data_IF_906541967175
#
_entry.id   IF_906541967175
#
_cell.length_a   1.000
_cell.length_b   1.000
_cell.length_c   1.000
_cell.angle_alpha   90.00
_cell.angle_beta   90.00
_cell.angle_gamma   90.00
#
_symmetry.space_group_name_H-M   'P 1'
#
loop_
_entity.id
_entity.type
_entity.pdbx_description
1 polymer ?
#
# COMPACT_ATOMS: atom_id res chain seq x y z
N UNK A 1 -10.90 18.28 -6.81
CA UNK A 1 -10.10 17.27 -5.84
C UNK A 1 -11.31 16.40 -4.24
N UNK A 2 -11.44 17.53 -3.34
CA UNK A 2 -11.86 17.14 -2.82
C UNK A 2 -13.36 16.48 -2.45
N UNK A 3 -14.55 16.78 -3.54
CA UNK A 3 -15.16 15.94 -4.50
C UNK A 3 -14.63 14.30 -4.75
N UNK A 4 -13.87 14.54 -5.50
CA UNK A 4 -13.01 13.22 -6.15
C UNK A 4 -12.98 12.74 -4.86
N UNK A 5 -12.36 12.56 -3.91
CA UNK A 5 -12.27 11.96 -2.64
C UNK A 5 -12.91 11.57 -2.14
N UNK A 6 -14.12 11.99 -1.89
CA UNK A 6 -15.35 11.51 -0.93
C UNK A 6 -16.02 10.84 -1.93
N UNK A 7 -16.09 11.16 -3.06
CA UNK A 7 -16.64 10.26 -4.26
C UNK A 7 -16.33 8.49 -3.80
N UNK A 8 -15.08 8.50 -4.29
CA UNK A 8 -14.28 7.45 -4.54
C UNK A 8 -14.27 6.49 -2.74
N UNK A 9 -14.05 7.55 -1.94
CA UNK A 9 -13.96 6.86 -0.56
C UNK A 9 -15.18 6.37 -0.63
N UNK A 10 -16.42 6.61 -0.47
CA UNK A 10 -17.77 5.93 -0.75
C UNK A 10 -18.30 4.92 -1.28
N UNK A 11 -17.27 4.70 -2.45
CA UNK A 11 -17.56 3.72 -3.33
C UNK A 11 -16.54 2.43 -2.65
N UNK A 12 -15.71 2.85 -2.10
CA UNK A 12 -15.13 2.08 -1.51
C UNK A 12 -16.01 0.81 -0.82
N UNK A 13 -16.93 1.58 0.52
CA UNK A 13 -17.79 0.58 1.51
C UNK A 13 -18.93 0.81 0.96
N UNK A 14 -19.87 1.31 -0.01
CA UNK A 14 -20.35 0.87 -0.65
C UNK A 14 -20.05 -0.67 -1.66
N UNK A 15 -19.23 -0.91 -2.40
CA UNK A 15 -18.83 -2.07 -2.66
C UNK A 15 -18.52 -3.78 -1.88
N UNK A 16 -18.49 -3.39 -0.83
CA UNK A 16 -17.96 -4.29 0.21
C UNK A 16 -16.44 -4.47 0.05
N UNK A 17 -15.63 -3.44 -0.57
CA UNK A 17 -14.27 -3.80 -1.14
C UNK A 17 -13.77 -3.43 0.73
N UNK A 18 -13.37 -2.16 0.82
CA UNK A 18 -13.36 -1.19 1.95
C UNK A 18 -13.52 -2.66 3.29
N UNK A 19 -15.00 -2.84 3.65
CA UNK A 19 -14.73 -3.57 4.86
C UNK A 19 -14.10 -4.98 4.55
N UNK A 20 -14.09 -5.92 3.69
CA UNK A 20 -13.08 -7.08 3.09
C UNK A 20 -11.60 -6.35 3.87
N UNK A 21 -11.14 -5.44 3.36
CA UNK A 21 -9.92 -4.92 3.47
C UNK A 21 -9.81 -4.83 5.07
N UNK A 22 -10.60 -4.21 5.54
CA UNK A 22 -10.16 -4.23 7.10
C UNK A 22 -10.48 -5.28 7.85
N UNK A 23 -11.08 -6.09 7.40
CA UNK A 23 -11.98 -7.47 7.99
C UNK A 23 -10.58 -8.62 8.15
N UNK A 24 -9.81 -8.39 7.09
CA UNK A 24 -8.73 -9.43 6.33
C UNK A 24 -7.97 -9.00 7.15
N UNK A 25 -6.96 -7.64 7.36
CA UNK A 25 -5.91 -6.64 8.36
C UNK A 25 -6.41 -7.04 9.22
N UNK A 26 -7.73 -7.13 9.77
CA UNK A 26 -7.78 -7.33 11.74
C UNK A 26 -7.64 -8.58 11.78
N UNK A 27 -8.23 -9.89 10.87
CA UNK A 27 -7.86 -10.67 11.16
C UNK A 27 -6.44 -11.63 10.98
N UNK A 28 -5.90 -10.85 10.49
CA UNK A 28 -4.11 -11.34 10.40
C UNK A 28 -3.56 -10.75 11.54
N UNK A 29 -3.89 -9.47 11.46
CA UNK A 29 -3.57 -8.62 12.93
C UNK A 29 -3.58 -9.85 14.41
N UNK A 30 -5.29 -9.69 14.56
CA UNK A 30 -5.33 -10.83 15.77
C UNK A 30 -4.88 -12.02 15.63
N UNK A 31 -4.66 -13.23 14.36
CA UNK A 31 -4.04 -14.48 14.66
C UNK A 31 -2.63 -14.43 15.52
N UNK A 32 -2.08 -13.49 14.55
CA UNK A 32 -0.63 -13.10 14.53
C UNK A 32 -0.59 -12.37 16.39
N UNK A 33 -1.23 -11.57 16.44
CA UNK A 33 -0.81 -10.85 18.27
C UNK A 33 -1.45 -11.80 18.88
N UNK A 34 -1.79 -13.30 18.83
CA UNK A 34 -2.90 -13.92 19.62
C UNK A 34 -1.35 -15.25 19.86
N UNK A 35 -1.47 -15.77 18.69
CA UNK A 35 -0.23 -16.69 18.34
C UNK A 35 1.49 -15.99 19.23
N UNK A 36 1.62 -14.77 19.18
CA UNK A 36 3.25 -14.39 19.35
C UNK A 36 3.17 -13.66 20.35
N UNK A 37 2.48 -12.63 20.98
CA UNK A 37 1.65 -12.11 22.01
C UNK A 37 1.24 -12.71 23.41
N UNK A 38 -0.29 -13.20 23.18
CA UNK A 38 -0.43 -14.05 24.15
C UNK A 38 0.22 -14.88 24.57
N UNK A 39 0.27 -15.99 23.53
CA UNK A 39 0.53 -17.43 23.71
C UNK A 39 1.93 -17.56 24.07
N UNK A 40 2.77 -16.76 22.94
CA UNK A 40 4.34 -16.24 22.97
C UNK A 40 4.64 -16.01 24.39
N UNK A 41 3.52 -15.07 25.36
CA UNK A 41 4.06 -13.98 25.90
C UNK A 41 5.33 -12.45 25.76
N UNK A 42 5.17 -12.72 24.31
CA UNK A 42 6.49 -11.59 23.81
C UNK A 42 5.53 -10.21 24.07
N UNK A 43 6.38 -9.22 24.52
CA UNK A 43 6.14 -7.80 24.13
C UNK A 43 6.33 -6.84 23.31
N UNK A 44 7.54 -7.90 22.26
CA UNK A 44 7.36 -7.17 20.77
C UNK A 44 6.23 -7.11 19.71
N UNK A 45 6.09 -6.17 19.10
CA UNK A 45 5.01 -6.05 18.10
C UNK A 45 6.00 -6.43 16.71
N UNK A 46 6.85 -6.51 16.50
CA UNK A 46 7.58 -6.75 15.30
C UNK A 46 6.80 -7.81 14.34
N UNK A 47 6.41 -8.70 15.31
CA UNK A 47 6.14 -9.94 14.50
C UNK A 47 4.67 -9.70 13.80
N UNK A 48 3.54 -8.94 14.92
CA UNK A 48 2.48 -8.89 14.45
C UNK A 48 2.45 -7.42 12.91
N UNK A 49 3.53 -6.78 12.87
CA UNK A 49 3.81 -5.29 12.17
C UNK A 49 4.16 -6.25 10.45
N UNK A 50 5.40 -7.14 10.57
CA UNK A 50 5.44 -7.96 9.71
C UNK A 50 4.45 -8.66 9.13
N UNK A 51 3.65 -9.21 9.61
CA UNK A 51 2.52 -10.40 9.02
C UNK A 51 1.69 -9.47 8.52
N UNK A 52 0.78 -8.41 9.18
CA UNK A 52 0.33 -7.28 8.48
C UNK A 52 0.76 -6.77 7.23
N UNK A 53 1.98 -6.53 7.36
CA UNK A 53 2.77 -5.88 5.59
C UNK A 53 2.85 -7.27 4.64
N UNK A 54 2.91 -8.20 5.40
CA UNK A 54 2.78 -9.34 4.02
C UNK A 54 1.23 -9.21 3.81
N UNK A 55 0.41 -9.21 4.47
CA UNK A 55 -1.11 -9.21 4.11
C UNK A 55 -1.37 -7.85 3.29
N UNK A 56 -0.87 -6.88 3.55
CA UNK A 56 -0.86 -5.57 2.55
C UNK A 56 -0.58 -6.11 1.35
N UNK A 57 0.50 -6.66 1.15
CA UNK A 57 0.46 -6.86 0.01
C UNK A 57 -0.30 -7.76 -1.49
N UNK A 58 -1.15 -8.49 -0.85
CA UNK A 58 -2.27 -9.63 -0.84
C UNK A 58 -3.18 -8.48 -0.80
N UNK A 59 -3.78 -7.97 -0.12
CA UNK A 59 -4.92 -7.40 -0.48
C UNK A 59 -4.83 -6.19 -0.92
N UNK A 60 -4.30 -5.19 -0.94
CA UNK A 60 -3.65 -3.99 -1.66
C UNK A 60 -4.05 -3.72 -3.10
N UNK A 61 -4.04 -4.98 -3.84
CA UNK A 61 -3.78 -4.60 -5.28
C UNK A 61 -5.35 -4.78 -5.37
N UNK A 62 -6.40 -5.91 -4.08
CA UNK A 62 -7.82 -5.58 -4.49
C UNK A 62 -8.29 -4.41 -4.01
N UNK A 63 -7.81 -3.74 -3.65
CA UNK A 63 -8.19 -1.71 -2.81
C UNK A 63 -8.14 -0.65 -4.41
N UNK A 64 -6.71 -1.10 -4.89
CA UNK A 64 -6.25 -0.61 -6.22
C UNK A 64 -7.14 -0.87 -7.33
N UNK A 65 -7.22 -2.47 -7.90
CA UNK A 65 -7.61 -3.11 -9.35
C UNK A 65 -8.75 -1.84 -10.31
N UNK A 66 -9.44 -1.83 -9.13
CA UNK A 66 -10.92 -1.24 -9.81
C UNK A 66 -10.61 0.45 -10.47
N UNK A 67 -9.63 1.38 -9.64
CA UNK A 67 -9.83 2.35 -9.51
C UNK A 67 -9.88 3.13 -10.96
N UNK A 68 -8.79 2.71 -12.07
CA UNK A 68 -9.03 3.49 -13.42
C UNK A 68 -9.23 2.04 -14.08
N UNK A 69 -9.35 0.96 -14.11
CA UNK A 69 -9.35 -0.21 -14.82
C UNK A 69 -10.92 -0.37 -14.75
N UNK A 70 -11.97 -0.75 -13.86
CA UNK A 70 -13.45 -0.65 -13.93
C UNK A 70 -14.02 0.62 -14.68
N UNK A 71 -13.45 1.88 -14.72
CA UNK A 71 -13.98 3.01 -15.53
C UNK A 71 -13.50 3.28 -17.15
N UNK A 72 -12.58 1.94 -17.02
CA UNK A 72 -12.40 1.78 -18.21
C UNK A 72 -12.91 0.80 -18.92
N UNK A 73 -13.62 -0.17 -18.61
CA UNK A 73 -14.23 -1.21 -19.01
C UNK A 73 -16.16 -0.48 -18.92
N UNK A 74 -16.38 0.13 -17.80
CA UNK A 74 -17.14 0.67 -17.98
C UNK A 74 -17.57 1.69 -18.75
N UNK A 75 -16.44 2.61 -19.64
CA UNK A 75 -15.93 3.57 -20.47
C UNK A 75 -16.95 4.98 -20.03
N UNK A 76 -17.30 4.95 -18.69
CA UNK A 76 -17.13 6.54 -17.73
C UNK A 76 -16.08 6.64 -17.99
N UNK A 77 -14.76 6.54 -18.26
CA UNK A 77 -13.40 7.00 -18.31
C UNK A 77 -13.76 8.32 -19.10
N UNK A 78 -15.02 8.33 -20.21
CA UNK A 78 -15.12 9.52 -20.84
C UNK A 78 -15.42 10.96 -20.24
N UNK A 79 -16.33 10.51 -19.19
CA UNK A 79 -16.80 11.84 -18.13
C UNK A 79 -15.95 12.66 -17.55
N UNK A 80 -14.95 11.54 -16.91
CA UNK A 80 -13.85 11.97 -16.11
C UNK A 80 -13.00 13.03 -17.16
N UNK A 81 -12.50 12.34 -18.43
CA UNK A 81 -11.83 12.98 -19.02
C UNK A 81 -12.24 14.52 -19.78
N UNK A 82 -13.47 14.63 -19.90
CA UNK A 82 -14.07 15.58 -20.11
C UNK A 82 -14.39 16.44 -18.93
N UNK A 83 -14.42 16.02 -17.59
CA UNK A 83 -14.44 17.02 -16.37
C UNK A 83 -13.54 18.31 -16.36
N UNK A 84 -13.64 19.30 -15.71
CA UNK A 84 -12.65 20.52 -15.83
C UNK A 84 -11.63 20.07 -14.67
N UNK A 85 -11.08 19.22 -14.56
CA UNK A 85 -10.08 18.68 -13.25
C UNK A 85 -8.81 18.50 -13.94
N UNK A 86 -7.72 18.63 -13.97
CA UNK A 86 -6.03 18.47 -14.31
C UNK A 86 -6.21 16.79 -13.88
N UNK A 87 -5.43 16.31 -15.06
CA UNK A 87 -4.95 14.41 -14.79
C UNK A 87 -4.59 14.23 -13.28
N UNK A 88 -3.81 14.86 -13.14
CA UNK A 88 -2.70 14.61 -11.71
C UNK A 88 -3.64 14.81 -10.16
N UNK A 89 -4.29 16.04 -10.85
CA UNK A 89 -5.91 15.71 -9.28
C UNK A 89 -6.49 14.95 -9.32
N UNK A 90 -6.96 14.18 -10.35
CA UNK A 90 -7.67 12.86 -10.76
C UNK A 90 -6.78 11.78 -9.45
N UNK A 91 -5.59 11.72 -9.94
CA UNK A 91 -4.92 10.65 -9.84
C UNK A 91 -4.11 10.63 -8.02
N UNK A 92 -4.14 12.00 -7.99
CA UNK A 92 -4.22 12.52 -6.08
C UNK A 92 -5.67 11.90 -5.32
N UNK A 93 -6.62 12.24 -5.96
CA UNK A 93 -8.02 12.14 -5.43
C UNK A 93 -8.30 10.57 -5.38
N UNK A 94 -7.55 9.91 -5.82
CA UNK A 94 -7.73 7.95 -5.65
C UNK A 94 -7.09 7.50 -5.03
N UNK A 95 -5.74 8.23 -5.45
CA UNK A 95 -4.51 7.89 -3.96
C UNK A 95 -5.30 8.02 -2.47
N UNK A 96 -5.56 9.30 -2.21
CA UNK A 96 -5.92 9.46 -1.00
C UNK A 96 -7.16 9.30 -0.43
N UNK A 97 -8.22 8.97 -1.42
CA UNK A 97 -8.89 8.01 -1.14
C UNK A 97 -9.01 6.60 -0.54
N UNK A 98 -7.62 5.78 -1.27
CA UNK A 98 -7.33 4.52 -1.09
C UNK A 98 -6.61 4.61 0.84
N UNK A 99 -6.03 6.06 0.77
CA UNK A 99 -5.14 6.02 1.49
C UNK A 99 -5.87 5.99 2.81
N UNK A 100 -7.33 7.08 2.74
CA UNK A 100 -8.34 7.18 3.96
C UNK A 100 -8.50 6.05 4.32
N UNK A 101 -8.77 5.03 3.84
CA UNK A 101 -8.98 3.41 4.10
C UNK A 101 -7.75 2.90 4.55
N UNK A 102 -6.79 3.10 4.19
CA UNK A 102 -5.77 2.39 4.63
C UNK A 102 -5.37 2.74 6.19
N UNK A 103 -5.54 4.03 6.65
CA UNK A 103 -5.95 4.76 7.50
C UNK A 103 -6.80 4.09 8.78
N UNK A 104 -8.04 4.36 8.10
CA UNK A 104 -8.84 3.70 8.59
C UNK A 104 -8.97 2.12 9.19
N UNK A 105 -8.01 1.67 8.38
CA UNK A 105 -7.86 -0.11 8.74
C UNK A 105 -6.45 -0.17 9.64
N UNK A 106 -5.43 0.58 9.76
CA UNK A 106 -4.44 1.12 10.42
C UNK A 106 -4.66 0.96 12.05
N UNK A 107 -5.85 2.01 12.21
CA UNK A 107 -6.47 3.28 13.04
C UNK A 107 -7.52 1.62 13.65
N UNK A 108 -7.85 0.58 13.01
CA UNK A 108 -8.58 -0.23 13.60
C UNK A 108 -7.88 -1.35 14.09
N UNK A 109 -6.54 -1.56 13.48
CA UNK A 109 -5.70 -2.50 14.09
C UNK A 109 -5.20 -1.86 15.55
N UNK A 110 -5.15 -0.37 16.25
CA UNK A 110 -4.77 0.08 17.34
C UNK A 110 -5.12 -0.68 18.26
N UNK A 111 -6.36 -1.66 18.46
CA UNK A 111 -7.12 -2.22 19.55
C UNK A 111 -6.12 -3.33 19.94
N UNK A 112 -5.27 -3.94 18.91
CA UNK A 112 -4.50 -4.91 19.67
C UNK A 112 -2.78 -4.02 20.68
N UNK A 113 -2.40 -3.20 19.93
CA UNK A 113 -1.10 -2.99 20.95
C UNK A 113 -1.95 -1.76 22.10
N UNK A 114 -3.13 -1.54 22.22
CA UNK A 114 -3.53 -0.89 23.22
C UNK A 114 -4.00 -1.90 24.24
N UNK A 115 -4.51 -2.95 23.63
CA UNK A 115 -4.59 -3.91 24.44
C UNK A 115 -3.34 -4.55 25.41
N UNK A 116 -2.00 -5.03 24.26
CA UNK A 116 -1.02 -5.00 25.07
C UNK A 116 -0.91 -3.94 26.07
N UNK A 117 -0.62 -2.69 25.75
CA UNK A 117 -0.03 -1.59 26.95
C UNK A 117 -0.96 -1.99 27.80
N UNK A 118 -2.42 -2.18 27.75
CA UNK A 118 -2.67 -2.77 29.17
C UNK A 118 -2.44 -4.13 30.01
N UNK A 119 -1.98 -5.08 29.50
CA UNK A 119 -1.72 -6.42 29.86
C UNK A 119 -0.13 -6.29 30.31
N UNK A 120 0.50 -5.16 29.22
CA UNK A 120 2.11 -5.96 30.01
C UNK A 120 3.00 -4.40 29.32
N UNK A 121 4.16 -4.46 29.40
CA UNK A 121 5.23 -3.29 29.23
C UNK A 121 5.42 -3.43 26.92
N UNK A 122 4.87 -2.53 26.35
CA UNK A 122 4.99 -2.87 25.17
C UNK A 122 6.27 -2.03 24.85
N UNK A 123 7.36 -2.64 23.71
CA UNK A 123 8.10 -1.58 22.91
C UNK A 123 7.44 -0.38 22.42
N UNK A 124 7.21 0.87 23.23
CA UNK A 124 6.65 2.06 22.02
C UNK A 124 7.22 2.19 20.46
N UNK A 125 8.67 2.28 20.86
CA UNK A 125 9.12 2.59 20.02
C UNK A 125 9.20 1.68 18.33
N UNK A 126 8.93 -0.09 18.47
CA UNK A 126 8.37 -0.77 18.01
C UNK A 126 7.37 -0.32 17.30
N UNK A 127 6.43 -0.19 18.09
CA UNK A 127 4.78 0.41 17.91
C UNK A 127 4.83 1.45 17.16
N UNK A 128 4.81 2.50 17.78
CA UNK A 128 4.78 3.87 16.41
C UNK A 128 5.35 3.70 15.13
N UNK A 129 6.69 3.60 15.27
CA UNK A 129 7.34 3.53 14.15
C UNK A 129 7.18 2.14 13.13
N UNK A 130 6.21 1.39 13.38
CA UNK A 130 6.05 -0.03 12.91
C UNK A 130 4.69 0.63 11.94
N UNK A 131 4.18 1.26 12.75
CA UNK A 131 2.23 1.95 12.36
C UNK A 131 3.14 3.11 10.85
N UNK A 132 3.79 3.65 11.31
CA UNK A 132 4.34 5.15 10.15
C UNK A 132 4.91 4.38 8.85
N UNK A 133 5.77 3.37 9.38
CA UNK A 133 6.50 2.25 8.40
C UNK A 133 5.60 1.53 7.30
N UNK A 134 3.78 0.74 7.56
CA UNK A 134 3.01 0.23 7.30
C UNK A 134 2.32 1.23 6.66
N UNK A 135 2.07 2.67 7.09
CA UNK A 135 1.24 3.56 6.39
C UNK A 135 1.95 4.23 5.31
N UNK A 136 3.85 4.09 5.30
CA UNK A 136 4.49 4.59 4.39
C UNK A 136 4.41 3.38 3.26
N UNK A 137 4.63 2.28 3.54
CA UNK A 137 4.97 1.24 2.65
C UNK A 137 3.63 0.87 1.99
N UNK A 138 2.34 0.67 2.47
CA UNK A 138 0.19 0.64 2.29
C UNK A 138 0.79 1.95 1.14
N UNK A 139 1.03 2.85 1.65
CA UNK A 139 1.06 4.12 0.63
C UNK A 139 1.61 3.65 -0.91
N UNK A 140 2.76 3.59 -0.78
CA UNK A 140 3.72 3.10 -1.73
C UNK A 140 3.22 1.71 -2.77
N UNK A 141 2.45 1.16 -1.78
CA UNK A 141 1.90 -0.17 -2.54
C UNK A 141 0.91 0.35 -3.31
N UNK A 142 -0.52 1.29 -2.77
CA UNK A 142 -1.48 1.86 -3.51
C UNK A 142 -0.71 2.83 -4.60
N UNK A 143 0.41 3.34 -4.69
CA UNK A 143 0.67 4.48 -5.88
C UNK A 143 1.01 3.30 -6.84
N UNK A 144 1.79 2.15 -6.48
CA UNK A 144 2.12 1.22 -7.58
C UNK A 144 0.95 0.53 -8.27
N UNK A 145 -0.27 0.22 -7.38
CA UNK A 145 -1.33 -0.30 -8.29
C UNK A 145 -2.27 0.15 -8.72
N UNK A 146 -1.93 1.82 -8.46
CA UNK A 146 -2.94 3.16 -9.60
C UNK A 146 -2.28 2.73 -10.41
N UNK A 147 -0.64 2.78 -10.77
CA UNK A 147 0.13 2.95 -12.13
C UNK A 147 -0.79 2.34 -12.55
N UNK A 148 -0.29 0.53 -12.30
CA UNK A 148 -0.54 -0.89 -12.82
C UNK A 148 -1.98 -0.68 -13.38
N UNK A 149 -3.10 -0.09 -12.52
CA UNK A 149 -4.74 -0.15 -12.90
C UNK A 149 -4.82 0.75 -14.02
N UNK A 150 -3.69 1.76 -14.25
CA UNK A 150 -3.83 2.99 -15.55
C UNK A 150 -3.67 2.45 -16.61
N UNK A 151 -2.46 1.09 -16.91
CA UNK A 151 -2.15 1.01 -18.16
C UNK A 151 -2.92 -0.66 -18.11
N UNK A 152 -3.68 -1.16 -17.12
CA UNK A 152 -4.73 -2.06 -17.67
C UNK A 152 -5.91 -1.93 -18.11
N UNK A 153 -6.73 -2.82 -18.71
CA UNK A 153 -8.08 -2.69 -19.18
C UNK A 153 -8.67 -3.51 -18.29
N UNK A 154 -8.49 -4.44 -17.87
CA UNK A 154 -9.32 -5.84 -17.07
C UNK A 154 -9.32 -5.46 -15.29
N UNK A 155 -10.19 -5.58 -14.63
CA UNK A 155 -9.36 -5.87 -13.02
C UNK A 155 -8.85 -6.65 -12.92
N UNK A 156 -9.05 -7.94 -13.53
CA UNK A 156 -8.42 -9.18 -12.56
C UNK A 156 -6.84 -8.99 -13.54
N UNK A 157 -6.69 -8.72 -14.81
CA UNK A 157 -4.87 -8.46 -14.87
C UNK A 157 -4.35 -7.44 -14.27
N UNK A 158 -4.69 -6.32 -13.62
CA UNK A 158 -4.29 -5.32 -13.07
C UNK A 158 -4.13 -5.75 -11.77
N UNK A 159 -5.17 -6.89 -11.05
CA UNK A 159 -4.91 -7.13 -9.32
C UNK A 159 -3.56 -8.08 -9.67
N UNK A 160 -3.71 -8.83 -11.11
CA UNK A 160 -2.49 -9.87 -10.70
C UNK A 160 -1.46 -9.61 -10.81
N UNK A 161 -1.02 -8.31 -11.95
CA UNK A 161 -0.03 -7.99 -12.38
C UNK A 161 0.80 -6.64 -11.20
N UNK A 162 -0.40 -6.22 -10.11
CA UNK A 162 0.30 -5.39 -8.94
C UNK A 162 0.88 -6.20 -7.87
N UNK A 163 0.47 -7.66 -8.05
CA UNK A 163 0.87 -8.34 -6.60
C UNK A 163 1.98 -9.11 -7.52
N UNK A 164 1.91 -9.43 -8.49
CA UNK A 164 3.54 -9.98 -9.13
C UNK A 164 4.41 -9.03 -8.78
N UNK A 165 3.74 -7.82 -9.43
CA UNK A 165 4.87 -6.31 -8.75
C UNK A 165 5.55 -6.05 -7.54
N UNK A 166 4.49 -6.26 -6.88
CA UNK A 166 4.94 -5.82 -5.27
C UNK A 166 5.59 -6.99 -4.52
N UNK A 167 5.30 -8.32 -5.22
CA UNK A 167 5.59 -9.77 -4.13
C UNK A 167 7.51 -9.83 -4.91
N UNK A 168 7.31 -9.16 -5.99
CA UNK A 168 8.93 -9.59 -6.93
C UNK A 168 9.48 -8.06 -6.31
N UNK A 169 8.92 -6.62 -5.75
CA UNK A 169 9.87 -5.88 -5.08
C UNK A 169 9.84 -6.46 -3.81
N UNK A 170 9.11 -7.17 -2.96
CA UNK A 170 9.62 -7.54 -1.73
C UNK A 170 10.71 -8.84 -1.45
N UNK A 171 10.72 -9.75 -2.54
CA UNK A 171 11.57 -10.97 -2.22
C UNK A 171 12.93 -10.09 -3.34
N UNK A 172 13.05 -9.60 -3.60
CA UNK A 172 14.30 -8.75 -4.58
C UNK A 172 15.29 -8.83 -3.38
N UNK A 173 15.01 -8.22 -2.03
CA UNK A 173 15.77 -8.31 -0.75
C UNK A 173 16.62 -9.67 -1.00
N UNK A 174 15.95 -10.52 -0.88
CA UNK A 174 16.00 -12.35 -0.53
C UNK A 174 17.24 -12.21 -1.16
N UNK A 175 17.11 -12.23 -2.29
CA UNK A 175 18.15 -12.40 -3.84
C UNK A 175 19.46 -11.73 -3.72
N UNK A 176 19.86 -10.59 -2.96
CA UNK A 176 20.77 -10.11 -2.90
C UNK A 176 22.24 -11.13 -2.47
N UNK A 177 21.85 -11.81 -1.28
CA UNK A 177 23.41 -12.23 -0.98
C UNK A 177 23.66 -13.29 -1.81
N UNK A 178 23.04 -14.06 -2.71
CA UNK A 178 23.84 -14.25 -3.90
C UNK A 178 24.25 -14.13 -5.08
N UNK A 179 24.28 -12.67 -5.21
CA UNK A 179 24.89 -12.01 -6.48
C UNK A 179 25.76 -11.83 -6.71
N UNK A 180 26.75 -12.61 -7.20
CA UNK A 180 28.50 -11.88 -7.68
C UNK A 180 28.43 -10.74 -7.97
N UNK A 181 27.59 -9.97 -8.66
CA UNK A 181 27.96 -8.65 -8.82
C UNK A 181 27.16 -7.30 -8.40
N UNK A 182 27.86 -6.40 -7.95
CA UNK A 182 28.22 -5.01 -7.16
C UNK A 182 26.92 -4.60 -7.87
N UNK A 183 26.96 -4.07 -9.10
CA UNK A 183 26.10 -2.96 -9.93
C UNK A 183 24.97 -3.69 -9.70
N UNK A 184 24.44 -5.02 -10.10
CA UNK A 184 23.12 -5.65 -10.10
C UNK A 184 22.71 -5.60 -8.34
N UNK A 185 23.65 -6.20 -7.50
CA UNK A 185 23.27 -5.75 -6.02
C UNK A 185 22.52 -4.31 -5.36
N UNK A 186 22.89 -2.97 -6.18
CA UNK A 186 23.10 -2.02 -5.29
C UNK A 186 21.91 -1.80 -6.69
N UNK A 187 21.27 -1.85 -7.77
CA UNK A 187 20.49 -1.46 -8.26
C UNK A 187 18.98 -2.09 -7.34
N UNK A 188 18.88 -3.66 -6.77
CA UNK A 188 17.89 -4.34 -6.11
C UNK A 188 18.05 -3.83 -4.79
N UNK A 189 19.40 -3.40 -4.08
CA UNK A 189 18.82 -2.84 -2.97
C UNK A 189 18.00 -1.50 -2.87
N UNK A 190 18.22 -0.41 -3.82
CA UNK A 190 17.49 0.23 -3.99
C UNK A 190 16.11 -0.04 -4.51
N UNK A 191 15.83 -1.06 -4.77
CA UNK A 191 14.33 -1.32 -5.74
C UNK A 191 13.47 -2.18 -3.84
N UNK A 192 14.43 -2.65 -3.35
CA UNK A 192 14.00 -3.53 -2.02
C UNK A 192 13.37 -2.99 -1.06
N UNK A 193 11.81 -3.01 -1.20
CA UNK A 193 11.10 -2.50 -0.15
C UNK A 193 10.73 -2.86 0.79
N UNK A 194 11.24 -4.31 1.01
CA UNK A 194 10.91 -4.80 2.07
C UNK A 194 12.90 -4.33 3.26
N UNK A 195 13.39 -4.43 2.58
CA UNK A 195 14.98 -4.40 3.26
C UNK A 195 14.77 -2.86 4.01
N UNK A 196 14.03 -1.44 3.26
CA UNK A 196 13.93 -0.71 3.61
C UNK A 196 12.49 -0.22 4.83
N UNK A 197 11.58 -1.76 4.62
CA UNK A 197 11.14 -1.01 5.91
C UNK A 197 10.88 -2.32 7.05
N UNK A 198 12.06 -3.17 7.06
CA UNK A 198 12.62 -3.91 8.16
C UNK A 198 13.52 -3.08 9.30
N UNK A 199 13.69 -1.85 8.89
CA UNK A 199 14.45 -0.95 10.05
C UNK A 199 13.04 0.12 10.66
N UNK A 200 11.83 -0.01 10.00
CA UNK A 200 10.84 0.51 10.87
C UNK A 200 10.28 -0.75 11.53
N UNK A 201 10.23 -2.15 11.14
CA UNK A 201 9.68 -3.06 12.29
C UNK A 201 11.13 -3.22 13.54
N UNK A 202 12.00 -2.80 13.80
CA UNK A 202 12.98 -2.99 14.50
C UNK A 202 12.90 -1.62 15.79
N UNK A 203 11.69 -0.38 15.37
CA UNK A 203 12.18 0.62 16.03
C UNK A 203 13.21 1.51 15.65
N UNK A 204 13.55 1.23 14.56
CA UNK A 204 15.07 2.77 14.24
C UNK A 204 14.07 3.72 12.76
N UNK A 205 14.36 4.83 13.43
CA UNK A 205 14.00 6.00 12.76
C UNK A 205 14.99 6.24 11.55
N UNK A 206 14.42 6.02 10.47
CA UNK A 206 15.84 6.45 9.66
C UNK A 206 15.32 6.93 8.33
N UNK A 207 15.29 8.62 8.37
CA UNK A 207 14.99 9.95 7.45
C UNK A 207 15.12 9.57 5.74
N UNK A 208 16.29 8.98 5.67
CA UNK A 208 16.64 8.19 4.11
C UNK A 208 15.30 7.35 3.68
N UNK A 209 14.78 6.47 4.75
CA UNK A 209 14.01 5.21 4.73
C UNK A 209 12.42 6.19 4.45
N UNK A 210 12.11 6.98 4.57
CA UNK A 210 10.98 7.85 5.18
C UNK A 210 11.19 8.49 3.71
N UNK A 211 12.07 9.23 3.17
CA UNK A 211 12.23 10.13 1.95
C UNK A 211 12.43 8.90 0.58
N UNK A 212 13.02 7.34 0.61
CA UNK A 212 12.68 6.56 -0.15
C UNK A 212 11.71 6.11 -0.41
N UNK A 213 10.71 5.78 0.58
CA UNK A 213 8.90 5.49 0.45
C UNK A 213 8.17 6.91 -0.62
N UNK A 214 8.58 7.92 0.20
CA UNK A 214 8.24 9.17 -0.35
C UNK A 214 8.22 9.40 -2.16
N UNK A 215 9.73 9.01 -2.50
CA UNK A 215 10.20 9.12 -3.92
C UNK A 215 10.03 8.46 -4.68
N UNK A 216 9.53 7.10 -3.96
CA UNK A 216 8.90 5.42 -5.03
C UNK A 216 7.42 6.21 -5.30
N UNK A 217 6.90 6.27 -4.32
CA UNK A 217 5.20 6.41 -4.09
C UNK A 217 5.23 7.58 -5.58
N UNK A 218 5.80 9.02 -5.44
CA UNK A 218 5.90 10.16 -6.53
C UNK A 218 5.48 9.65 -7.76
N UNK A 219 6.81 8.77 -7.34
CA UNK A 219 7.16 8.32 -8.81
C UNK A 219 6.19 7.46 -9.74
N UNK A 220 5.47 6.66 -8.53
CA UNK A 220 4.82 5.92 -9.33
C UNK A 220 3.06 7.07 -9.66
N UNK A 221 3.20 7.56 -8.99
CA UNK A 221 1.84 8.39 -8.94
C UNK A 221 2.47 9.40 -10.00
N UNK A 222 3.28 10.05 -10.56
CA UNK A 222 3.97 10.59 -11.97
C UNK A 222 3.52 9.70 -13.05
N UNK A 223 3.87 8.45 -12.72
CA UNK A 223 3.86 7.18 -13.93
C UNK A 223 1.95 7.10 -14.54
N UNK A 224 1.44 7.32 -13.09
CA UNK A 224 0.45 6.46 -13.15
C UNK A 224 -0.65 8.45 -14.06
N UNK A 225 -0.10 9.47 -13.89
CA UNK A 225 -0.49 10.64 -14.36
C UNK A 225 -0.43 10.60 -15.53
N UNK A 226 1.00 10.17 -16.01
CA UNK A 226 1.89 10.12 -17.61
C UNK A 226 0.57 8.84 -18.60
N UNK A 227 0.84 7.94 -17.31
CA UNK A 227 -0.05 7.01 -18.47
C UNK A 227 -1.61 7.58 -18.96
N UNK A 228 -2.36 8.09 -17.65
CA UNK A 228 -3.60 8.90 -18.61
C UNK A 228 -3.88 10.21 -19.41
N UNK A 229 -3.11 10.70 -19.25
CA UNK A 229 -2.30 11.84 -20.17
C UNK A 229 -2.30 11.03 -21.23
N UNK A 230 -1.03 10.44 -21.68
CA UNK A 230 -0.72 9.78 -23.24
C UNK A 230 -2.39 9.35 -23.67
N UNK A 231 -3.29 8.87 -23.25
CA UNK A 231 -4.87 8.22 -23.51
C UNK A 231 -5.57 9.80 -23.88
N UNK A 232 -5.89 10.44 -23.29
CA UNK A 232 -6.08 11.88 -23.64
C UNK A 232 -6.16 12.41 -25.14
N UNK A 233 -5.11 12.13 -25.15
CA UNK A 233 -4.10 12.46 -26.38
C UNK A 233 -4.37 11.75 -27.78
N UNK A 234 -3.77 10.28 -27.31
CA UNK A 234 -4.48 9.24 -28.46
C UNK A 234 -6.04 8.98 -29.40
N UNK A 235 -6.63 9.73 -28.61
CA UNK A 235 -8.43 9.83 -28.52
C UNK A 235 -8.61 11.07 -29.58
N UNK A 236 -7.91 11.97 -29.61
CA UNK A 236 -8.22 13.25 -30.35
C UNK A 236 -7.41 12.60 -31.90
#
# INVERSE_FOLDING_TARGET
MRAIVQREFESYFNTMVGYIFVAICMLVCGVFFTSTNIIGGSASFVSVVSSVSYALILITPILTMRSFAEERKSKSDQLLLTAPVSIPGIVLGKYLSAMLVLFITLGATLVFPISLALFGEPFWSEILLGYIGMALLGGTFIAIGLFVSSITENQLTACIATLGLLFFLWLSDSLIPNLTNETLSTILRALSLYGQFSAFTKGVLNVATIVYFLSVTFLFLFFAAKAVERRRWSKN
#
